data_IF_480747087423
#
_entry.id   IF_480747087423
#
_cell.length_a   1.000
_cell.length_b   1.000
_cell.length_c   1.000
_cell.angle_alpha   90.00
_cell.angle_beta   90.00
_cell.angle_gamma   90.00
#
_symmetry.space_group_name_H-M   'P 1'
#
loop_
_entity.id
_entity.type
_entity.pdbx_description
1 polymer ?
#
# COMPACT_ATOMS: atom_id res chain seq x y z
N UNK A 1 64.86 -9.68 -17.39
CA UNK A 1 63.66 -8.56 -16.66
C UNK A 1 62.70 -9.51 -17.68
N UNK A 2 62.12 -10.37 -16.98
CA UNK A 2 60.83 -10.65 -17.64
C UNK A 2 59.64 -10.00 -17.03
N UNK A 3 59.09 -9.23 -17.67
CA UNK A 3 57.13 -9.12 -16.97
C UNK A 3 56.56 -10.09 -17.74
N UNK A 4 56.19 -11.18 -16.01
CA UNK A 4 55.18 -11.61 -16.02
C UNK A 4 54.07 -10.66 -15.70
N UNK A 5 53.16 -10.14 -16.93
CA UNK A 5 51.87 -9.39 -17.15
C UNK A 5 50.65 -10.88 -16.15
N UNK A 6 50.69 -10.45 -15.07
CA UNK A 6 49.69 -10.98 -14.42
C UNK A 6 48.34 -10.60 -14.97
N UNK A 7 47.43 -11.96 -15.57
CA UNK A 7 46.33 -12.04 -16.22
C UNK A 7 45.68 -12.14 -15.36
N UNK A 8 45.05 -11.47 -14.42
CA UNK A 8 43.67 -11.96 -13.91
C UNK A 8 42.71 -12.21 -14.44
N UNK A 9 42.12 -13.84 -14.00
CA UNK A 9 41.61 -14.03 -15.04
C UNK A 9 40.35 -13.89 -14.58
N UNK A 10 40.00 -12.67 -15.92
CA UNK A 10 38.14 -12.32 -16.45
C UNK A 10 37.27 -13.46 -15.98
N UNK A 11 36.79 -13.51 -14.46
CA UNK A 11 35.71 -14.71 -14.61
C UNK A 11 34.31 -14.36 -15.68
N UNK A 12 34.31 -15.82 -16.48
CA UNK A 12 33.75 -15.14 -17.70
C UNK A 12 32.00 -14.93 -17.68
N UNK A 13 31.50 -15.09 -16.10
CA UNK A 13 30.04 -15.37 -16.07
C UNK A 13 29.45 -13.60 -14.91
N UNK A 14 30.64 -13.33 -14.13
CA UNK A 14 29.75 -12.81 -13.25
C UNK A 14 29.65 -11.45 -14.16
N UNK A 15 30.66 -10.83 -14.70
CA UNK A 15 30.48 -10.05 -15.40
C UNK A 15 29.38 -9.59 -16.89
N UNK A 16 28.58 -10.62 -17.36
CA UNK A 16 27.42 -10.90 -18.08
C UNK A 16 26.15 -10.16 -17.55
N UNK A 17 26.25 -11.11 -15.87
CA UNK A 17 24.92 -10.59 -15.04
C UNK A 17 25.13 -9.39 -14.78
N UNK A 18 26.30 -8.98 -14.66
CA UNK A 18 26.13 -7.35 -14.11
C UNK A 18 26.21 -6.42 -15.26
N UNK A 19 26.22 -6.57 -15.97
CA UNK A 19 26.10 -6.29 -17.20
C UNK A 19 25.19 -6.13 -17.79
N UNK A 20 23.95 -7.14 -17.71
CA UNK A 20 22.32 -7.24 -18.29
C UNK A 20 21.47 -6.19 -16.83
N UNK A 21 22.18 -6.22 -15.65
CA UNK A 21 21.43 -5.54 -14.69
C UNK A 21 21.82 -3.84 -14.90
N UNK A 22 23.11 -3.74 -15.43
CA UNK A 22 23.20 -2.23 -16.10
C UNK A 22 22.33 -1.93 -17.22
N UNK A 23 22.32 -2.63 -18.48
CA UNK A 23 21.30 -2.09 -19.13
C UNK A 23 19.86 -2.08 -19.32
N UNK A 24 19.49 -2.90 -17.71
CA UNK A 24 17.69 -2.74 -17.08
C UNK A 24 18.16 -2.40 -15.79
N UNK A 25 18.36 -0.98 -15.21
CA UNK A 25 18.46 -0.43 -14.12
C UNK A 25 17.15 -0.61 -13.66
N UNK A 26 15.74 -0.49 -14.08
CA UNK A 26 14.44 -1.00 -13.78
C UNK A 26 14.21 -2.39 -13.32
N UNK A 27 14.83 -3.04 -13.87
CA UNK A 27 15.00 -4.95 -13.47
C UNK A 27 15.72 -4.82 -11.68
N UNK A 28 16.90 -4.17 -11.84
CA UNK A 28 17.51 -4.42 -10.09
C UNK A 28 16.76 -3.37 -9.37
N UNK A 29 16.55 -2.61 -9.80
CA UNK A 29 14.83 -1.66 -8.53
C UNK A 29 14.33 -2.97 -8.47
N UNK A 30 13.24 -3.54 -9.55
CA UNK A 30 12.15 -3.92 -9.03
C UNK A 30 12.86 -5.68 -8.47
N UNK A 31 13.86 -6.31 -8.43
CA UNK A 31 14.49 -6.89 -7.72
C UNK A 31 14.61 -6.71 -5.81
N UNK A 32 14.86 -5.75 -6.08
CA UNK A 32 15.44 -5.13 -4.83
C UNK A 32 14.12 -4.36 -3.76
N UNK A 33 13.29 -3.94 -4.66
CA UNK A 33 11.98 -3.78 -4.03
C UNK A 33 11.04 -4.81 -3.76
N UNK A 34 11.32 -6.22 -4.89
CA UNK A 34 10.33 -7.56 -4.94
C UNK A 34 10.29 -8.14 -3.08
N UNK A 35 11.68 -7.91 -2.32
CA UNK A 35 11.69 -8.08 -0.98
C UNK A 35 10.63 -7.79 -0.08
N UNK A 36 11.10 -6.36 -0.11
CA UNK A 36 9.91 -5.27 0.57
C UNK A 36 8.07 -5.25 0.33
N UNK A 37 7.97 -5.32 -1.00
CA UNK A 37 6.59 -5.40 -1.50
C UNK A 37 6.17 -6.62 -1.39
N UNK A 38 6.58 -7.50 -1.63
CA UNK A 38 6.44 -9.12 -1.08
C UNK A 38 6.35 -9.49 0.12
N UNK A 39 6.85 -8.89 1.37
CA UNK A 39 6.38 -9.03 2.43
C UNK A 39 5.41 -8.04 3.08
N UNK A 40 5.06 -6.92 2.52
CA UNK A 40 3.96 -6.21 2.94
C UNK A 40 2.89 -6.85 1.90
N UNK A 41 2.71 -7.43 0.92
CA UNK A 41 1.89 -7.73 -0.05
C UNK A 41 1.61 -8.95 1.09
N UNK A 42 2.19 -10.21 1.11
CA UNK A 42 1.61 -11.70 1.29
C UNK A 42 1.37 -11.33 3.08
N UNK A 43 2.23 -10.87 4.06
CA UNK A 43 1.75 -10.59 5.43
C UNK A 43 0.86 -9.54 5.70
N UNK A 44 0.39 -8.44 5.16
CA UNK A 44 -0.58 -7.99 5.04
C UNK A 44 -1.62 -7.74 4.79
N UNK A 45 -1.82 -8.14 2.92
CA UNK A 45 -2.83 -9.04 1.83
C UNK A 45 -3.57 -9.89 2.69
N UNK A 46 -2.58 -11.06 3.18
CA UNK A 46 -2.72 -12.36 3.64
C UNK A 46 -3.56 -12.52 4.88
N UNK A 47 -2.95 -11.86 5.80
CA UNK A 47 -3.65 -11.35 7.24
C UNK A 47 -4.92 -10.37 7.06
N UNK A 48 -5.15 -9.69 6.14
CA UNK A 48 -6.23 -8.95 5.87
C UNK A 48 -7.44 -10.24 5.29
N UNK A 49 -7.30 -11.40 4.62
CA UNK A 49 -7.33 -12.19 3.13
C UNK A 49 -8.10 -13.32 4.62
N UNK A 50 -7.27 -13.50 5.24
CA UNK A 50 -7.73 -14.60 6.57
C UNK A 50 -8.61 -13.81 7.47
N UNK A 51 -8.84 -12.97 8.04
CA UNK A 51 -9.15 -12.05 8.70
C UNK A 51 -10.95 -12.28 7.77
N UNK A 52 -10.98 -11.89 6.64
CA UNK A 52 -12.16 -11.87 5.84
C UNK A 52 -12.48 -13.15 5.55
N UNK A 53 -12.13 -14.25 5.28
CA UNK A 53 -11.97 -15.28 5.30
C UNK A 53 -12.87 -15.80 6.58
N UNK A 54 -12.03 -15.69 7.91
CA UNK A 54 -12.50 -15.95 8.98
C UNK A 54 -13.92 -15.18 9.45
N UNK A 55 -14.15 -14.35 8.58
CA UNK A 55 -15.47 -13.29 9.05
C UNK A 55 -16.55 -14.42 8.88
N UNK A 56 -16.47 -15.49 7.46
CA UNK A 56 -17.40 -16.25 6.84
C UNK A 56 -17.69 -17.59 8.16
N UNK A 57 -16.70 -17.63 9.10
CA UNK A 57 -17.21 -18.88 9.79
C UNK A 57 -18.08 -18.47 10.91
N UNK A 58 -18.38 -19.56 11.60
CA UNK A 58 -19.82 -19.40 12.23
C UNK A 58 -19.13 -18.50 13.94
N UNK A 59 -20.10 -17.76 14.23
CA UNK A 59 -18.91 -16.85 15.50
C UNK A 59 -20.03 -17.06 16.50
N UNK A 60 -19.68 -17.79 17.75
CA UNK A 60 -20.38 -17.90 19.04
C UNK A 60 -20.43 -16.71 20.09
N UNK A 61 -21.71 -15.93 19.75
CA UNK A 61 -20.83 -14.77 21.19
C UNK A 61 -20.83 -14.94 22.64
N UNK A 62 -21.33 -16.39 22.76
CA UNK A 62 -21.62 -17.00 24.16
C UNK A 62 -20.03 -17.34 24.41
N UNK A 63 -19.22 -17.75 23.80
CA UNK A 63 -18.11 -18.38 23.74
C UNK A 63 -17.40 -18.07 23.07
N UNK A 64 -17.04 -16.66 22.54
CA UNK A 64 -16.11 -15.87 22.16
C UNK A 64 -15.12 -17.02 21.06
N UNK A 65 -15.41 -18.09 20.39
CA UNK A 65 -15.20 -18.69 19.45
C UNK A 65 -15.41 -19.18 18.30
N UNK A 66 -14.33 -18.98 17.01
CA UNK A 66 -14.77 -19.10 16.04
C UNK A 66 -14.94 -20.59 15.69
N UNK A 67 -15.56 -21.38 15.34
CA UNK A 67 -16.01 -22.39 14.63
C UNK A 67 -16.12 -22.07 13.32
N UNK A 68 -14.99 -23.76 12.90
CA UNK A 68 -15.47 -23.93 11.22
C UNK A 68 -16.06 -24.01 10.48
N UNK A 69 -17.75 -23.92 10.70
CA UNK A 69 -19.19 -23.78 10.27
C UNK A 69 -18.99 -22.66 9.36
N UNK A 70 -18.92 -22.77 7.86
CA UNK A 70 -19.63 -21.73 7.39
C UNK A 70 -20.87 -21.28 7.06
N UNK A 71 -21.10 -20.24 7.59
CA UNK A 71 -22.68 -19.30 7.60
C UNK A 71 -22.32 -17.78 7.00
N UNK A 72 -23.51 -17.30 6.49
CA UNK A 72 -23.28 -16.03 6.61
C UNK A 72 -24.20 -15.04 7.61
N UNK A 73 -24.27 -16.39 8.88
CA UNK A 73 -25.56 -14.83 9.58
C UNK A 73 -24.09 -14.08 10.44
N UNK A 74 -23.34 -14.03 10.71
CA UNK A 74 -22.55 -12.83 10.83
C UNK A 74 -22.96 -11.70 10.19
N UNK A 75 -22.36 -11.80 8.45
CA UNK A 75 -23.01 -11.01 7.44
C UNK A 75 -24.00 -10.06 7.50
N UNK A 76 -25.32 -11.07 7.79
CA UNK A 76 -26.41 -10.68 8.25
C UNK A 76 -26.50 -10.14 10.03
N UNK A 77 -26.00 -9.88 10.81
CA UNK A 77 -25.97 -9.35 12.04
C UNK A 77 -25.30 -7.56 11.78
N UNK A 78 -24.69 -7.48 10.95
CA UNK A 78 -24.29 -6.55 10.53
C UNK A 78 -25.33 -5.25 10.25
N UNK A 79 -26.52 -5.75 9.75
CA UNK A 79 -27.53 -5.44 9.23
C UNK A 79 -28.89 -5.07 10.50
N UNK A 80 -28.31 -5.50 11.99
CA UNK A 80 -28.71 -5.18 12.80
C UNK A 80 -29.12 -3.87 13.18
N UNK A 81 -29.91 -3.36 13.39
CA UNK A 81 -30.61 -1.41 13.50
C UNK A 81 -29.38 -1.29 14.88
N UNK A 82 -28.95 -1.55 16.04
CA UNK A 82 -27.98 -1.45 16.17
C UNK A 82 -26.10 -1.47 16.01
N UNK A 83 -26.35 -2.44 15.00
CA UNK A 83 -25.00 -2.09 14.24
C UNK A 83 -25.17 -1.25 12.72
N UNK A 84 -26.01 -1.22 12.36
CA UNK A 84 -26.59 -0.58 11.15
C UNK A 84 -26.70 1.46 11.32
N UNK A 85 -26.79 1.67 12.76
CA UNK A 85 -26.74 2.95 13.14
C UNK A 85 -25.35 3.24 13.25
N UNK A 86 -24.79 2.64 13.69
CA UNK A 86 -23.22 2.79 13.85
C UNK A 86 -22.24 3.15 12.73
N UNK A 87 -22.66 2.44 11.71
CA UNK A 87 -22.62 2.37 10.10
C UNK A 87 -22.80 3.81 9.48
N UNK A 88 -24.03 4.35 9.54
CA UNK A 88 -24.44 5.33 9.12
C UNK A 88 -23.78 6.75 10.01
N UNK A 89 -23.98 6.64 11.14
CA UNK A 89 -23.14 7.85 11.63
C UNK A 89 -21.74 8.10 11.10
N UNK A 90 -20.57 6.93 10.88
CA UNK A 90 -19.19 6.65 10.77
C UNK A 90 -18.86 7.34 9.40
N UNK A 91 -20.54 6.84 8.81
CA UNK A 91 -19.96 7.08 7.24
C UNK A 91 -20.69 8.44 6.94
N UNK A 92 -21.60 8.94 7.25
CA UNK A 92 -22.32 10.34 7.25
C UNK A 92 -20.87 11.41 8.13
N UNK A 93 -20.16 10.94 9.56
CA UNK A 93 -19.35 11.93 9.64
C UNK A 93 -18.21 11.95 8.08
N UNK A 94 -17.71 10.79 7.87
CA UNK A 94 -16.18 10.53 6.62
C UNK A 94 -17.10 11.31 5.78
N UNK A 95 -18.29 11.13 5.13
CA UNK A 95 -18.85 12.21 4.07
C UNK A 95 -19.07 13.70 4.14
N UNK A 96 -19.29 14.15 5.59
CA UNK A 96 -19.25 15.72 5.94
C UNK A 96 -18.32 16.30 5.61
N UNK A 97 -17.49 15.19 6.51
CA UNK A 97 -15.64 15.95 6.41
C UNK A 97 -15.25 15.84 5.37
N UNK A 98 -14.93 15.14 4.18
CA UNK A 98 -14.63 14.88 3.00
C UNK A 98 -15.24 15.95 2.10
N UNK A 99 -16.35 16.77 2.40
CA UNK A 99 -17.07 17.70 1.83
C UNK A 99 -16.87 18.84 2.60
N UNK A 100 -16.90 19.38 3.35
CA UNK A 100 -15.92 20.26 4.47
C UNK A 100 -14.61 20.50 3.96
N UNK A 101 -13.52 19.24 3.83
CA UNK A 101 -12.33 19.32 3.62
C UNK A 101 -12.14 19.55 2.38
N UNK A 102 -12.82 19.62 1.11
CA UNK A 102 -13.21 19.64 0.08
C UNK A 102 -13.59 21.20 -0.51
N UNK A 103 -14.34 21.88 0.00
CA UNK A 103 -14.93 23.05 0.14
C UNK A 103 -13.78 24.26 0.35
N UNK A 104 -13.01 23.77 1.66
CA UNK A 104 -12.18 24.54 1.72
C UNK A 104 -10.49 24.92 1.37
N UNK A 105 -10.10 23.35 0.92
CA UNK A 105 -8.88 22.88 0.06
C UNK A 105 -9.04 23.27 -1.56
N UNK A 106 -10.24 23.53 -2.40
CA UNK A 106 -10.17 23.63 -3.07
C UNK A 106 -9.75 25.42 -3.86
N UNK A 107 -10.62 26.36 -3.44
CA UNK A 107 -10.47 27.58 -2.99
C UNK A 107 -9.17 27.92 -2.85
N UNK A 108 -8.47 27.52 -1.98
CA UNK A 108 -7.03 27.92 -2.18
C UNK A 108 -6.14 26.95 -2.84
N UNK A 109 -6.57 25.40 -3.26
CA UNK A 109 -6.05 24.87 -4.23
C UNK A 109 -5.82 26.06 -6.29
N UNK A 110 -7.57 26.36 -6.01
CA UNK A 110 -7.47 27.62 -7.47
C UNK A 110 -6.77 28.59 -6.99
N UNK A 111 -6.68 29.14 -6.13
CA UNK A 111 -6.15 30.37 -5.24
C UNK A 111 -4.66 30.44 -5.84
N UNK A 112 -3.59 29.52 -5.71
CA UNK A 112 -2.47 29.10 -5.84
C UNK A 112 -2.43 28.49 -6.82
N UNK A 113 -2.80 27.90 -7.64
CA UNK A 113 -3.12 27.75 -9.27
C UNK A 113 -2.98 28.73 -9.94
N UNK A 114 -3.77 30.03 -10.02
CA UNK A 114 -4.11 30.93 -10.85
C UNK A 114 -3.26 32.33 -10.33
N UNK A 115 -2.63 32.62 -9.34
CA UNK A 115 -2.14 33.64 -8.75
C UNK A 115 -0.94 33.45 -7.79
N UNK A 116 -0.42 32.61 -7.44
CA UNK A 116 0.85 31.95 -7.59
C UNK A 116 2.12 32.38 -8.37
N UNK A 117 2.14 33.24 -9.11
CA UNK A 117 3.54 33.46 -10.34
C UNK A 117 4.83 33.78 -9.43
N UNK A 118 5.90 33.33 -10.03
CA UNK A 118 7.01 33.54 -9.54
C UNK A 118 7.88 32.32 -7.82
N UNK A 119 8.48 33.33 -7.33
CA UNK A 119 9.68 32.36 -6.50
C UNK A 119 8.97 31.94 -5.67
N UNK A 120 7.33 31.94 -5.29
CA UNK A 120 7.25 31.27 -4.58
C UNK A 120 6.51 29.86 -4.28
N UNK A 121 6.48 29.27 -5.70
CA UNK A 121 6.41 28.03 -6.61
C UNK A 121 7.39 27.16 -6.30
N UNK A 122 8.89 27.75 -6.15
CA UNK A 122 9.76 26.84 -5.73
C UNK A 122 9.37 26.53 -4.29
N UNK A 123 8.90 27.57 -3.02
CA UNK A 123 8.76 26.98 -1.68
C UNK A 123 7.81 26.04 -1.76
N UNK A 124 6.84 26.44 -2.35
CA UNK A 124 5.40 25.58 -2.04
C UNK A 124 5.80 24.04 -2.57
N UNK A 125 6.72 23.41 -3.39
CA UNK A 125 7.32 21.94 -3.73
C UNK A 125 8.57 21.47 -3.51
N UNK A 126 9.08 22.63 -3.04
CA UNK A 126 10.19 21.92 -2.82
C UNK A 126 10.65 21.27 -0.83
N UNK A 127 9.19 21.45 -0.22
CA UNK A 127 9.07 21.19 1.23
C UNK A 127 8.11 20.21 1.62
#
# INVERSE_FOLDING_TARGET
MAMNVLQSPSRPGLGKVSGFFWRNPGLGLFLLLLGPLMWFGIVYFGSLLTLLWQGFYTFDDFTMSVTPELTLANIRALFNPANYDIILRTLTMAVAVTIASAILAFPMAWYMARYTSGKMKAFFILR
#
